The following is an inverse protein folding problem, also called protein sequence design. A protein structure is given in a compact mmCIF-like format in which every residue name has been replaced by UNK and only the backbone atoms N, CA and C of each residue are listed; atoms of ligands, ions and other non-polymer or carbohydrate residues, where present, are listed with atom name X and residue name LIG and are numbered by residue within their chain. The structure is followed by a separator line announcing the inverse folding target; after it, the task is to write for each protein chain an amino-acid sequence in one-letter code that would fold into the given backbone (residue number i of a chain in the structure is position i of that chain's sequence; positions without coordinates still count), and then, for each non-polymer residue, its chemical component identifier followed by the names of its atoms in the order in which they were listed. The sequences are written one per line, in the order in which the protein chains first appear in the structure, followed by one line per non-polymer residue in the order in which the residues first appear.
data_IF_114083468577
#
_entry.id   IF_114083468577
#
_cell.length_a   1.000
_cell.length_b   1.000
_cell.length_c   1.000
_cell.angle_alpha   90.00
_cell.angle_beta   90.00
_cell.angle_gamma   90.00
#
_symmetry.space_group_name_H-M   'P 1'
#
loop_
_entity.id
_entity.type
_entity.pdbx_description
1 polymer ?
#
# COMPACT_ATOMS: atom_id res chain seq x y z
N UNK A 1 13.02 1.09 80.20
CA UNK A 1 11.86 0.08 80.46
C UNK A 1 11.00 0.52 79.56
N UNK A 2 10.48 -0.63 78.71
CA UNK A 2 9.06 -0.81 78.37
C UNK A 2 7.79 -1.11 78.99
N UNK A 3 6.85 -0.78 78.34
CA UNK A 3 5.52 -1.06 77.45
C UNK A 3 4.90 0.06 76.14
N UNK A 4 4.86 -0.54 75.23
CA UNK A 4 3.51 -0.62 74.73
C UNK A 4 2.31 0.21 74.77
N UNK A 5 1.26 0.80 73.76
CA UNK A 5 0.79 0.14 72.61
C UNK A 5 0.30 1.03 71.91
N UNK A 6 -0.25 0.48 70.41
CA UNK A 6 -1.14 1.31 69.66
C UNK A 6 -2.08 2.30 69.34
N UNK A 7 -2.54 3.01 68.24
CA UNK A 7 -3.49 3.56 67.31
C UNK A 7 -2.93 3.58 66.16
N UNK A 8 -3.11 3.36 64.79
CA UNK A 8 -3.78 3.22 63.81
C UNK A 8 -4.57 4.53 63.34
N UNK A 9 -4.15 5.33 62.79
CA UNK A 9 -5.10 6.24 62.03
C UNK A 9 -4.38 6.29 60.60
N UNK A 10 -4.76 5.12 59.63
CA UNK A 10 -3.62 5.42 57.97
C UNK A 10 -4.69 6.53 58.00
N UNK A 11 -4.37 7.75 56.85
CA UNK A 11 -4.36 8.57 56.21
C UNK A 11 -3.44 8.46 55.08
N UNK A 12 -3.55 7.38 54.28
CA UNK A 12 -3.05 7.43 52.94
C UNK A 12 -3.80 7.65 52.10
N UNK A 13 -3.80 9.21 51.33
CA UNK A 13 -4.09 10.15 50.05
C UNK A 13 -3.44 9.48 49.11
N UNK A 14 -4.36 7.97 48.45
CA UNK A 14 -3.89 7.65 47.40
C UNK A 14 -4.98 8.68 46.34
N UNK A 15 -4.48 9.57 45.74
CA UNK A 15 -4.13 10.53 44.51
C UNK A 15 -4.52 9.48 43.80
N UNK A 16 -5.72 9.02 42.83
CA UNK A 16 -5.65 8.02 42.06
C UNK A 16 -6.12 9.09 40.80
N UNK A 17 -4.87 8.98 40.01
CA UNK A 17 -4.75 9.50 38.59
C UNK A 17 -5.65 8.32 37.70
N UNK A 18 -6.73 8.82 37.56
CA UNK A 18 -7.42 8.15 36.30
C UNK A 18 -6.63 8.86 34.63
N UNK A 19 -6.20 7.62 34.60
CA UNK A 19 -5.63 7.99 32.78
C UNK A 19 -7.33 7.27 32.00
N UNK A 20 -7.47 7.91 31.36
CA UNK A 20 -8.87 7.94 30.70
C UNK A 20 -8.15 7.81 29.08
N UNK A 21 -7.66 6.14 29.09
CA UNK A 21 -7.77 5.33 27.88
C UNK A 21 -8.56 6.01 26.63
N UNK A 22 -9.05 7.09 25.94
CA UNK A 22 -9.94 7.19 24.89
C UNK A 22 -9.88 6.13 24.06
N UNK A 23 -10.81 5.93 23.79
CA UNK A 23 -11.38 4.71 22.42
C UNK A 23 -10.79 5.18 21.37
N UNK A 24 -9.23 5.08 20.51
CA UNK A 24 -8.89 5.21 19.25
C UNK A 24 -10.28 4.70 18.36
N UNK A 25 -10.50 5.84 17.93
CA UNK A 25 -11.93 5.40 16.64
C UNK A 25 -10.80 4.92 15.44
N UNK A 26 -10.63 3.95 14.89
CA UNK A 26 -10.27 2.97 13.98
C UNK A 26 -11.15 3.97 12.38
N UNK A 27 -10.81 5.18 11.73
CA UNK A 27 -11.32 5.12 10.68
C UNK A 27 -11.45 4.09 9.96
N UNK A 28 -12.47 2.98 9.43
CA UNK A 28 -12.68 2.57 8.55
C UNK A 28 -12.61 3.20 7.35
N UNK A 29 -11.45 3.49 6.27
CA UNK A 29 -11.35 4.43 4.98
C UNK A 29 -10.26 4.70 4.87
N UNK A 30 -9.30 3.62 5.64
CA UNK A 30 -7.69 3.81 5.00
C UNK A 30 -7.50 3.33 3.60
N UNK A 31 -6.66 4.14 3.19
CA UNK A 31 -6.31 4.13 1.40
C UNK A 31 -5.49 3.07 1.22
N UNK A 32 -6.22 1.82 -0.02
CA UNK A 32 -5.29 1.09 -0.03
C UNK A 32 -4.25 0.86 -0.92
N UNK A 33 -2.97 1.40 -0.31
CA UNK A 33 -1.35 0.66 -0.91
C UNK A 33 -1.40 -0.14 -1.34
N UNK A 34 -0.83 0.21 -2.57
CA UNK A 34 -0.77 -1.17 -3.78
C UNK A 34 0.84 -0.09 -4.06
N UNK A 35 1.78 -1.34 -4.88
CA UNK A 35 2.46 -1.02 -5.22
C UNK A 35 3.03 -0.77 -7.19
N UNK A 36 3.52 0.19 -7.49
CA UNK A 36 3.56 0.34 -8.99
C UNK A 36 3.67 -1.32 -9.78
N UNK A 37 3.45 -1.42 -10.88
CA UNK A 37 3.79 -2.64 -11.40
C UNK A 37 3.49 -4.21 -10.65
N UNK A 38 2.70 -4.24 -9.14
CA UNK A 38 2.33 -5.21 -8.43
C UNK A 38 0.52 -5.28 -8.56
N UNK A 39 0.64 -6.84 -8.15
CA UNK A 39 -1.12 -6.71 -7.55
C UNK A 39 -1.36 -7.06 -6.18
N UNK A 40 -2.39 -6.49 -5.99
CA UNK A 40 -2.48 -6.97 -4.44
C UNK A 40 -4.54 -7.18 -4.53
N UNK A 41 -4.16 -8.49 -3.62
CA UNK A 41 -5.74 -9.10 -3.66
C UNK A 41 -6.19 -8.61 -2.69
N UNK A 42 -7.52 -8.09 -3.11
CA UNK A 42 -8.78 -7.52 -1.85
C UNK A 42 -9.62 -8.60 -2.24
N UNK A 43 -9.91 -9.35 -0.73
CA UNK A 43 -11.40 -9.71 -0.45
C UNK A 43 -12.69 -8.52 0.26
N UNK A 44 -14.18 -9.01 -0.17
CA UNK A 44 -14.80 -7.92 0.28
C UNK A 44 -15.93 -8.81 0.52
N UNK A 45 -16.74 -8.27 1.24
CA UNK A 45 -17.63 -8.88 2.04
C UNK A 45 -19.33 -9.31 1.64
N UNK A 46 -19.10 -9.02 0.12
CA UNK A 46 -20.38 -9.50 -0.62
C UNK A 46 -20.14 -9.45 -1.91
N UNK A 47 -21.14 -9.73 -3.07
CA UNK A 47 -20.80 -10.42 -3.85
C UNK A 47 -20.77 -8.93 -5.12
N UNK A 48 -19.63 -8.71 -6.11
CA UNK A 48 -19.19 -7.90 -6.61
C UNK A 48 -20.03 -7.93 -7.88
N UNK A 49 -21.03 -6.93 -8.75
CA UNK A 49 -21.22 -7.21 -9.45
C UNK A 49 -21.09 -6.18 -10.46
N UNK A 50 -20.13 -4.95 -9.94
CA UNK A 50 -19.48 -4.04 -11.42
C UNK A 50 -18.80 -3.32 -10.38
N UNK A 51 -17.60 -3.03 -11.12
CA UNK A 51 -15.99 -2.42 -10.55
C UNK A 51 -16.18 -0.97 -11.54
N UNK A 52 -15.23 0.03 -10.44
CA UNK A 52 -15.29 1.20 -11.04
C UNK A 52 -14.08 1.62 -10.45
N UNK A 53 -13.44 2.04 -11.59
CA UNK A 53 -11.91 2.71 -10.71
C UNK A 53 -12.23 4.11 -11.56
N UNK A 54 -11.67 5.08 -10.54
CA UNK A 54 -11.87 6.72 -10.96
C UNK A 54 -10.38 7.10 -12.20
N UNK A 55 -9.68 6.57 -12.22
CA UNK A 55 -8.09 6.55 -13.01
C UNK A 55 -7.79 4.87 -13.60
N UNK A 56 -8.27 4.22 -15.04
CA UNK A 56 -7.56 2.52 -15.47
C UNK A 56 -5.82 3.12 -15.70
N UNK A 57 -5.71 4.65 -16.01
CA UNK A 57 -3.98 4.45 -16.16
C UNK A 57 -3.70 4.43 -14.40
N UNK A 58 -3.63 4.74 -13.54
CA UNK A 58 -3.33 4.69 -11.87
C UNK A 58 -3.07 3.16 -11.65
N UNK A 59 -4.58 2.69 -11.29
CA UNK A 59 -4.64 1.72 -11.01
C UNK A 59 -5.72 0.55 -11.68
N UNK A 60 -5.62 -0.76 -11.72
CA UNK A 60 -6.86 -1.26 -12.70
C UNK A 60 -7.17 -2.51 -11.97
N UNK A 61 -8.21 -3.00 -11.92
CA UNK A 61 -8.91 -4.60 -11.24
C UNK A 61 -9.35 -5.38 -12.08
N UNK A 62 -8.93 -6.50 -11.83
CA UNK A 62 -10.03 -7.68 -12.11
C UNK A 62 -11.15 -8.65 -11.74
N UNK A 63 -12.07 -9.16 -11.60
CA UNK A 63 -12.93 -9.63 -10.74
C UNK A 63 -12.24 -11.13 -10.85
N UNK A 64 -11.83 -11.82 -10.17
CA UNK A 64 -11.25 -13.33 -9.79
C UNK A 64 -12.51 -14.09 -9.62
N UNK A 65 -12.85 -13.80 -8.78
CA UNK A 65 -13.78 -14.28 -8.20
C UNK A 65 -15.45 -13.52 -7.54
N UNK A 66 -16.73 -13.62 -7.26
CA UNK A 66 -17.29 -12.53 -6.63
C UNK A 66 -17.09 -11.73 -5.48
N UNK A 67 -16.50 -12.49 -4.61
CA UNK A 67 -15.80 -11.77 -3.61
C UNK A 67 -14.18 -11.14 -3.60
N UNK A 68 -13.12 -12.09 -4.56
CA UNK A 68 -11.93 -11.95 -4.96
C UNK A 68 -11.68 -10.78 -6.24
N UNK A 69 -11.07 -9.46 -5.91
CA UNK A 69 -10.26 -8.52 -6.41
C UNK A 69 -8.99 -8.68 -6.67
N UNK A 70 -8.45 -8.39 -8.54
CA UNK A 70 -6.87 -8.61 -8.36
C UNK A 70 -7.27 -6.99 -8.48
N UNK A 71 -6.53 -6.12 -7.46
CA UNK A 71 -5.66 -4.85 -7.64
C UNK A 71 -4.42 -4.69 -8.55
N UNK A 72 -4.08 -3.94 -9.42
CA UNK A 72 -2.87 -3.86 -9.98
C UNK A 72 -2.45 -2.40 -9.74
N UNK A 73 -1.82 -1.73 -9.43
CA UNK A 73 -0.97 -0.54 -9.46
C UNK A 73 -0.40 -0.40 -10.80
N UNK A 74 -0.54 0.48 -11.67
CA UNK A 74 -0.21 0.66 -13.13
C UNK A 74 0.92 2.16 -12.86
N UNK A 75 0.08 3.53 -12.65
CA UNK A 75 1.30 3.96 -12.39
C UNK A 75 1.02 5.07 -11.03
N UNK A 76 2.35 5.62 -11.09
CA UNK A 76 2.03 7.02 -9.33
C UNK A 76 1.09 7.72 -9.09
N UNK A 77 0.25 7.36 -8.17
CA UNK A 77 -0.63 8.53 -7.77
C UNK A 77 -1.79 8.18 -6.80
N UNK A 78 -3.03 8.89 -6.90
CA UNK A 78 -4.15 8.39 -6.21
C UNK A 78 -5.44 8.33 -7.03
N UNK A 79 -6.39 7.03 -6.64
CA UNK A 79 -7.46 7.00 -7.36
C UNK A 79 -8.41 6.62 -6.35
N UNK A 80 -9.31 6.38 -7.01
CA UNK A 80 -10.72 5.68 -6.01
C UNK A 80 -11.14 4.19 -6.77
N UNK A 81 -11.50 3.35 -6.19
CA UNK A 81 -12.50 2.42 -6.14
C UNK A 81 -13.54 2.26 -6.02
N UNK A 82 -14.79 1.88 -6.80
CA UNK A 82 -16.32 1.93 -6.21
C UNK A 82 -16.61 0.35 -6.45
N UNK A 83 -17.36 -0.52 -5.94
CA UNK A 83 -17.48 -1.62 -5.75
C UNK A 83 -19.16 -1.75 -5.37
N UNK A 84 -19.95 -1.94 -6.69
CA UNK A 84 -21.36 -1.83 -6.50
C UNK A 84 -21.61 -3.91 -6.59
N UNK A 85 -22.80 -3.57 -5.43
CA UNK A 85 -23.93 -5.22 -5.96
C UNK A 85 -24.34 -5.13 -7.32
N UNK A 86 -25.21 -6.23 -7.19
CA UNK A 86 -26.21 -6.33 -8.58
C UNK A 86 -27.43 -5.55 -8.42
N UNK A 87 -27.70 -4.68 -7.65
CA UNK A 87 -29.01 -4.13 -7.13
C UNK A 87 -28.56 -2.47 -7.52
N UNK A 88 -27.26 -2.19 -7.33
CA UNK A 88 -26.21 -1.01 -7.16
C UNK A 88 -25.58 0.03 -6.29
N UNK A 89 -26.25 -0.97 -4.85
CA UNK A 89 -25.64 -0.30 -3.48
C UNK A 89 -24.06 -0.17 -4.08
N UNK A 90 -23.25 0.48 -3.35
CA UNK A 90 -21.88 0.25 -2.54
C UNK A 90 -21.60 -0.89 -1.45
N UNK A 91 -21.10 -1.60 -2.29
CA UNK A 91 -20.26 -2.60 -1.43
C UNK A 91 -18.72 -1.80 -0.95
N UNK A 92 -17.84 -0.90 -1.77
CA UNK A 92 -16.84 -0.25 -1.26
C UNK A 92 -16.94 0.75 -1.88
N UNK A 93 -16.40 2.00 -1.00
CA UNK A 93 -15.77 3.42 -1.63
C UNK A 93 -14.38 3.41 -1.17
N UNK A 94 -13.69 3.40 -1.74
CA UNK A 94 -12.26 3.48 -0.94
C UNK A 94 -11.12 3.88 -2.13
N UNK A 95 -9.92 4.92 -1.34
CA UNK A 95 -8.69 5.31 -2.01
C UNK A 95 -8.09 4.24 -2.20
N UNK A 96 -7.41 4.51 -3.46
CA UNK A 96 -6.20 3.97 -3.87
C UNK A 96 -4.99 4.41 -3.90
N UNK A 97 -4.02 4.02 -3.51
CA UNK A 97 -2.23 4.80 -3.48
C UNK A 97 -1.59 4.04 -3.93
N UNK A 98 -1.21 4.43 -5.08
CA UNK A 98 -0.23 3.85 -6.03
C UNK A 98 1.54 4.48 -6.00
N UNK A 99 2.14 3.45 -5.03
CA UNK A 99 3.38 4.12 -4.69
C UNK A 99 5.01 2.94 -4.95
N UNK A 100 5.75 3.94 -4.99
CA UNK A 100 7.18 3.26 -5.54
C UNK A 100 7.59 1.97 -4.12
N UNK A 101 7.86 0.58 -5.10
CA UNK A 101 8.38 -0.24 -4.08
C UNK A 101 9.95 -0.04 -3.15
N UNK A 102 9.51 0.07 -1.78
CA UNK A 102 10.95 0.74 -1.40
C UNK A 102 11.90 -0.27 -1.42
N UNK A 103 11.44 -1.97 -1.00
CA UNK A 103 12.43 -2.83 -1.13
C UNK A 103 13.01 -3.25 -2.32
N UNK A 104 14.24 -3.17 -2.14
CA UNK A 104 14.87 -3.87 -3.23
C UNK A 104 15.63 -3.41 -4.52
N UNK A 105 14.87 -1.92 -4.59
CA UNK A 105 15.03 -0.86 -5.49
C UNK A 105 15.71 0.16 -5.42
N UNK A 106 16.68 0.84 -6.10
CA UNK A 106 17.88 2.00 -5.78
C UNK A 106 17.68 2.61 -7.27
N UNK A 107 17.61 3.97 -6.61
CA UNK A 107 17.59 4.66 -8.25
C UNK A 107 18.79 5.42 -7.95
N UNK A 108 19.19 5.95 -9.15
CA UNK A 108 20.79 6.76 -9.09
C UNK A 108 20.35 7.59 -10.22
N UNK A 109 20.85 8.92 -9.38
CA UNK A 109 20.54 10.44 -10.12
C UNK A 109 22.53 10.84 -10.25
N UNK A 110 22.38 10.85 -12.07
CA UNK A 110 23.29 11.90 -12.73
C UNK A 110 22.83 12.90 -13.43
N UNK A 111 23.36 14.16 -12.31
CA UNK A 111 22.75 15.22 -12.88
C UNK A 111 20.90 15.26 -12.68
N UNK A 112 20.44 14.82 -14.52
CA UNK A 112 18.86 15.17 -14.50
C UNK A 112 18.86 14.07 -14.96
N UNK A 113 19.37 12.56 -15.28
CA UNK A 113 19.78 11.46 -15.82
C UNK A 113 18.86 10.84 -14.26
N UNK A 114 17.75 10.31 -14.44
CA UNK A 114 17.71 9.04 -12.87
C UNK A 114 17.28 7.43 -14.23
N UNK A 115 18.30 6.68 -13.06
CA UNK A 115 18.28 5.19 -13.55
C UNK A 115 18.00 4.50 -12.28
N UNK A 116 16.82 3.32 -12.57
CA UNK A 116 15.90 2.50 -11.50
C UNK A 116 17.10 0.77 -11.90
N UNK A 117 17.39 0.59 -10.53
CA UNK A 117 17.75 -1.06 -10.55
C UNK A 117 17.18 -1.44 -9.73
N UNK A 118 17.19 -2.68 -9.81
CA UNK A 118 16.74 -3.95 -8.87
C UNK A 118 18.18 -4.73 -8.29
N UNK A 119 18.31 -4.90 -6.97
CA UNK A 119 19.69 -4.61 -5.90
C UNK A 119 19.32 -6.00 -5.42
N UNK A 120 19.96 -7.46 -5.42
CA UNK A 120 19.58 -8.72 -4.41
C UNK A 120 20.54 -9.66 -5.23
N UNK A 121 21.61 -10.12 -4.79
CA UNK A 121 23.13 -9.16 -4.23
C UNK A 121 23.88 -8.45 -5.32
N UNK A 122 23.22 -8.21 -6.42
CA UNK A 122 23.84 -7.69 -7.43
C UNK A 122 22.91 -7.00 -8.22
N UNK A 123 23.17 -5.47 -8.96
CA UNK A 123 22.00 -4.76 -8.99
C UNK A 123 21.89 -5.11 -10.88
N UNK A 124 20.53 -5.33 -11.36
CA UNK A 124 20.04 -5.39 -12.31
C UNK A 124 19.31 -4.25 -12.96
N UNK A 125 19.63 -3.53 -13.88
CA UNK A 125 19.00 -2.64 -15.09
C UNK A 125 17.24 -2.99 -14.52
N UNK A 126 16.29 -2.14 -14.44
CA UNK A 126 14.85 -2.06 -14.46
C UNK A 126 14.19 -0.75 -15.18
N UNK A 127 13.31 -1.06 -15.64
CA UNK A 127 12.56 0.24 -16.42
C UNK A 127 11.60 0.25 -15.02
N UNK A 128 11.70 2.07 -14.74
CA UNK A 128 10.94 2.68 -13.81
C UNK A 128 10.31 3.44 -14.97
N UNK A 129 8.42 4.65 -14.45
CA UNK A 129 8.62 5.81 -14.65
C UNK A 129 9.14 6.50 -13.89
N UNK A 130 10.03 7.34 -14.86
CA UNK A 130 10.44 8.84 -13.97
C UNK A 130 12.41 8.46 -14.99
N UNK A 131 12.56 7.17 -15.18
CA UNK A 131 13.77 7.09 -15.88
C UNK A 131 14.09 7.72 -16.90
N UNK A 132 15.44 8.52 -16.90
CA UNK A 132 16.05 8.82 -18.50
C UNK A 132 15.61 7.89 -19.77
N UNK A 133 15.00 8.54 -20.41
CA UNK A 133 14.58 8.15 -21.67
C UNK A 133 15.51 7.66 -22.47
N UNK A 134 16.74 7.97 -22.23
CA UNK A 134 17.59 7.23 -23.32
C UNK A 134 18.37 5.57 -22.55
N UNK A 135 18.50 5.75 -21.09
CA UNK A 135 18.19 4.66 -20.63
C UNK A 135 17.05 3.73 -20.66
N UNK A 136 16.02 3.90 -20.36
CA UNK A 136 14.96 3.39 -20.63
C UNK A 136 14.24 3.28 -22.49
N UNK A 137 14.95 3.61 -23.44
CA UNK A 137 15.03 3.00 -24.52
C UNK A 137 16.11 1.81 -24.83
N UNK A 138 17.25 1.51 -24.18
CA UNK A 138 18.36 0.88 -24.40
C UNK A 138 17.92 -0.19 -23.44
N UNK A 139 17.02 -0.09 -22.39
CA UNK A 139 16.76 -1.28 -22.24
C UNK A 139 15.31 -1.79 -22.65
N UNK A 140 14.81 -0.88 -23.18
CA UNK A 140 13.96 -1.66 -24.05
C UNK A 140 14.06 -2.57 -25.47
N UNK A 141 15.19 -1.95 -25.58
CA UNK A 141 16.00 -2.26 -27.09
C UNK A 141 16.70 -3.72 -26.99
N UNK A 142 17.27 -3.83 -25.60
CA UNK A 142 18.05 -4.77 -25.18
C UNK A 142 16.91 -6.25 -24.46
N UNK A 143 15.94 -6.03 -24.28
CA UNK A 143 14.87 -7.09 -24.06
C UNK A 143 14.06 -7.23 -25.72
N UNK A 144 13.91 -6.42 -26.29
CA UNK A 144 13.43 -6.94 -27.79
C UNK A 144 14.73 -7.75 -28.62
N UNK A 145 15.69 -7.72 -28.33
CA UNK A 145 16.99 -8.51 -28.44
C UNK A 145 16.52 -10.30 -28.03
N UNK A 146 16.48 -10.12 -27.11
CA UNK A 146 16.51 -11.50 -26.25
C UNK A 146 15.38 -11.73 -26.60
N UNK A 147 14.08 -11.45 -26.68
CA UNK A 147 12.93 -12.05 -27.37
C UNK A 147 12.91 -12.66 -29.25
N UNK A 148 13.79 -11.45 -30.16
CA UNK A 148 14.23 -12.01 -30.67
C UNK A 148 15.23 -13.34 -30.75
N UNK A 149 15.97 -13.55 -30.19
CA UNK A 149 16.72 -14.39 -29.84
C UNK A 149 16.61 -16.16 -29.42
N UNK A 150 15.31 -15.68 -29.40
CA UNK A 150 14.37 -16.91 -28.38
C UNK A 150 13.25 -17.43 -29.46
N UNK A 151 13.48 -17.16 -30.64
CA UNK A 151 12.48 -17.58 -31.71
C UNK A 151 13.18 -17.97 -32.35
#
# INVERSE_FOLDING_TARGET
MRPHLAAVVALCMTLGTALSTAPALAVDGAAINVNVNMARILRINASAATVIVGNPGIADVTIQDPQTLILTGKSYGQTNLIVLDSVGNPIADTMIEVVQMQAGVTTVYQGLARTSLACAPVCQNIIMMGDDPGFSGQAVASSSLVEAMGN
#
